data_IF_376871715824
#
_entry.id   IF_376871715824
#
_cell.length_a   1.000
_cell.length_b   1.000
_cell.length_c   1.000
_cell.angle_alpha   90.00
_cell.angle_beta   90.00
_cell.angle_gamma   90.00
#
_symmetry.space_group_name_H-M   'P 1'
#
loop_
_entity.id
_entity.type
_entity.pdbx_description
1 polymer ?
#
# COMPACT_ATOMS: atom_id res chain seq x y z
N UNK A 1 24.39 -27.80 -13.92
CA UNK A 1 25.74 -27.06 -14.08
C UNK A 1 25.10 -25.99 -12.50
N UNK A 2 26.72 -26.76 -11.60
CA UNK A 2 26.88 -25.83 -10.28
C UNK A 2 27.20 -24.31 -10.15
N UNK A 3 26.28 -23.49 -9.60
CA UNK A 3 26.47 -22.14 -9.61
C UNK A 3 27.72 -21.99 -8.32
N UNK A 4 28.91 -21.23 -8.39
CA UNK A 4 29.36 -21.51 -6.94
C UNK A 4 29.74 -20.04 -6.64
N UNK A 5 29.07 -18.94 -7.20
CA UNK A 5 29.15 -17.54 -6.95
C UNK A 5 27.66 -17.03 -7.04
N UNK A 6 27.35 -16.00 -6.42
CA UNK A 6 26.02 -15.17 -6.81
C UNK A 6 26.75 -13.89 -6.16
N UNK A 7 27.31 -12.97 -7.78
CA UNK A 7 26.83 -11.46 -7.61
C UNK A 7 25.78 -10.45 -7.88
N UNK A 8 25.95 -9.34 -6.76
CA UNK A 8 24.73 -8.47 -6.96
C UNK A 8 25.45 -7.08 -7.03
N UNK A 9 24.32 -6.78 -7.94
CA UNK A 9 24.06 -5.25 -8.18
C UNK A 9 23.72 -4.57 -7.12
N UNK A 10 23.85 -3.57 -6.20
CA UNK A 10 23.18 -2.91 -5.21
C UNK A 10 21.77 -2.12 -5.42
N UNK A 11 22.20 -1.22 -6.14
CA UNK A 11 21.25 -0.32 -6.61
C UNK A 11 20.02 -0.57 -6.82
N UNK A 12 19.16 -0.54 -6.71
CA UNK A 12 17.35 -0.93 -6.90
C UNK A 12 17.71 -2.72 -7.27
N UNK A 13 18.69 -3.07 -6.77
CA UNK A 13 18.43 -4.76 -6.97
C UNK A 13 18.05 -5.30 -5.00
N UNK A 14 19.61 -4.81 -4.20
CA UNK A 14 19.24 -5.26 -2.87
C UNK A 14 18.33 -4.37 -2.52
N UNK A 15 18.08 -2.88 -2.91
CA UNK A 15 17.68 -2.30 -2.36
C UNK A 15 16.88 -1.28 -3.40
N UNK A 16 15.60 -0.66 -2.61
CA UNK A 16 15.07 0.16 -3.45
C UNK A 16 15.94 1.85 -3.31
N UNK A 17 16.06 2.56 -4.66
CA UNK A 17 16.66 3.40 -4.52
C UNK A 17 18.11 3.88 -5.10
N UNK A 18 18.86 5.11 -4.93
CA UNK A 18 19.94 4.94 -5.15
C UNK A 18 20.74 5.34 -3.98
N UNK A 19 21.62 4.82 -3.47
CA UNK A 19 22.40 5.56 -2.45
C UNK A 19 23.04 6.67 -2.66
N UNK A 20 22.95 8.00 -2.80
CA UNK A 20 23.47 8.76 -2.95
C UNK A 20 24.06 9.59 -1.93
N UNK A 21 24.94 9.56 -1.05
CA UNK A 21 25.29 10.52 0.21
C UNK A 21 26.15 11.77 -0.45
N UNK A 22 25.93 12.68 -1.12
CA UNK A 22 26.30 13.65 -1.31
C UNK A 22 26.65 14.82 -0.56
N UNK A 23 26.87 14.55 0.60
CA UNK A 23 27.04 16.28 1.67
C UNK A 23 27.18 15.33 2.78
N UNK A 24 28.77 15.82 3.67
CA UNK A 24 28.87 15.91 5.06
C UNK A 24 27.96 17.14 5.29
N UNK A 25 26.66 17.00 6.36
CA UNK A 25 25.68 17.66 6.87
C UNK A 25 25.97 19.20 7.44
N UNK A 26 25.10 19.84 6.74
CA UNK A 26 25.53 21.42 7.01
C UNK A 26 24.57 21.91 8.17
N UNK A 27 24.14 20.46 9.41
CA UNK A 27 23.32 20.84 10.25
C UNK A 27 24.32 20.20 11.76
N UNK A 28 24.02 21.05 12.90
CA UNK A 28 24.64 20.66 14.07
C UNK A 28 24.87 19.36 14.32
N UNK A 29 25.56 18.85 14.61
CA UNK A 29 25.97 17.22 15.37
C UNK A 29 26.24 16.30 14.15
N UNK A 30 26.35 16.08 12.80
CA UNK A 30 26.76 15.56 11.89
C UNK A 30 27.53 14.41 12.31
N UNK A 31 28.30 13.40 12.10
CA UNK A 31 29.64 12.75 12.00
C UNK A 31 30.76 13.17 11.13
N UNK A 32 31.71 12.70 11.57
CA UNK A 32 33.05 13.32 10.24
C UNK A 32 32.78 12.73 9.57
N UNK A 33 32.34 11.33 9.36
CA UNK A 33 32.24 10.48 8.15
C UNK A 33 31.06 10.15 7.89
N UNK A 34 30.71 10.67 6.88
CA UNK A 34 29.56 10.54 6.19
C UNK A 34 28.50 9.11 6.42
N UNK A 35 28.99 8.09 6.32
CA UNK A 35 28.64 6.36 6.29
C UNK A 35 28.08 6.32 7.50
N UNK A 36 28.76 7.38 8.48
CA UNK A 36 28.32 7.05 9.73
C UNK A 36 26.73 7.89 10.44
N UNK A 37 26.59 8.75 9.74
CA UNK A 37 25.25 9.21 9.99
C UNK A 37 23.81 8.16 9.45
N UNK A 38 24.26 7.21 8.76
CA UNK A 38 23.57 6.08 8.62
C UNK A 38 23.23 5.51 9.52
N UNK A 39 21.63 5.06 9.86
CA UNK A 39 21.33 3.98 10.88
C UNK A 39 20.02 3.24 10.76
N UNK A 40 19.62 2.15 10.92
CA UNK A 40 18.31 1.04 11.19
C UNK A 40 17.14 2.52 11.66
N UNK A 41 16.24 2.59 10.54
CA UNK A 41 14.95 3.11 11.33
C UNK A 41 14.48 2.65 12.41
N UNK A 42 13.98 3.17 13.77
CA UNK A 42 13.45 2.78 14.69
C UNK A 42 11.78 2.19 14.35
N UNK A 43 12.54 0.26 15.19
CA UNK A 43 10.98 -0.45 14.51
C UNK A 43 11.59 -1.11 13.31
N UNK A 44 12.38 -1.19 12.58
CA UNK A 44 12.72 -1.83 11.14
C UNK A 44 14.19 -2.45 11.28
N UNK A 45 13.93 -3.60 10.94
CA UNK A 45 15.32 -4.56 10.37
C UNK A 45 15.38 -4.06 8.64
N UNK A 46 15.08 -3.27 8.13
CA UNK A 46 15.31 -3.33 6.69
C UNK A 46 15.35 -2.07 6.01
N UNK A 47 14.76 -0.76 6.88
CA UNK A 47 15.19 0.34 6.48
C UNK A 47 16.14 1.33 6.89
N UNK A 48 17.04 1.56 6.11
CA UNK A 48 18.44 2.12 6.64
C UNK A 48 18.37 3.59 6.53
N UNK A 49 18.01 4.74 7.09
CA UNK A 49 18.28 6.11 6.89
C UNK A 49 19.48 7.04 7.01
N UNK A 50 19.19 8.02 6.78
CA UNK A 50 20.35 8.88 6.89
C UNK A 50 19.69 9.79 7.48
N UNK A 51 20.21 10.38 9.20
CA UNK A 51 19.92 11.23 10.40
C UNK A 51 19.77 12.40 9.93
N UNK A 52 21.25 12.92 8.80
CA UNK A 52 20.93 14.37 8.18
C UNK A 52 20.07 14.68 6.97
N UNK A 53 19.80 13.77 6.35
CA UNK A 53 18.73 14.27 4.55
C UNK A 53 17.57 13.93 5.16
N UNK A 54 17.45 12.89 6.00
CA UNK A 54 16.16 12.01 6.14
C UNK A 54 15.51 11.04 4.78
N UNK A 55 16.76 11.02 4.02
CA UNK A 55 16.76 10.20 2.93
C UNK A 55 16.80 8.86 3.13
N UNK A 56 16.19 7.46 3.10
CA UNK A 56 16.40 6.31 3.04
C UNK A 56 16.28 5.54 2.00
N UNK A 57 17.21 4.05 2.39
CA UNK A 57 17.10 2.95 1.54
C UNK A 57 15.88 1.98 1.79
N UNK A 58 15.39 1.09 1.39
CA UNK A 58 14.58 -0.17 1.96
C UNK A 58 15.22 -1.19 1.17
N UNK A 59 15.99 -2.27 1.97
CA UNK A 59 16.15 -3.64 1.41
C UNK A 59 14.62 -4.35 0.91
N UNK A 60 15.06 -5.13 0.04
CA UNK A 60 13.86 -5.92 -0.87
C UNK A 60 13.55 -6.96 0.24
N UNK A 61 12.28 -7.46 0.58
CA UNK A 61 11.83 -8.58 1.56
C UNK A 61 12.88 -9.74 1.66
N UNK A 62 12.67 -10.20 0.31
CA UNK A 62 13.80 -11.93 -0.04
C UNK A 62 15.00 -11.70 -0.22
N UNK A 63 15.49 -10.27 0.05
CA UNK A 63 17.28 -10.37 -0.02
C UNK A 63 17.96 -11.43 1.02
N UNK A 64 17.45 -10.44 2.13
CA UNK A 64 17.94 -11.76 3.53
C UNK A 64 17.97 -12.96 3.19
N UNK A 65 16.56 -13.76 2.84
CA UNK A 65 16.33 -15.20 2.27
C UNK A 65 17.11 -15.63 1.72
N UNK A 66 17.96 -14.79 0.61
CA UNK A 66 18.51 -15.24 -0.72
C UNK A 66 19.77 -15.32 0.20
N UNK A 67 20.35 -14.54 1.06
CA UNK A 67 21.64 -14.30 1.21
C UNK A 67 21.40 -15.73 2.13
N UNK A 68 20.53 -16.06 3.14
CA UNK A 68 20.66 -17.31 4.01
C UNK A 68 20.69 -18.38 3.26
N UNK A 69 19.74 -18.08 2.20
CA UNK A 69 19.84 -19.42 1.37
C UNK A 69 21.76 -19.35 0.56
N UNK A 70 22.10 -18.96 0.19
CA UNK A 70 23.24 -18.80 -0.26
C UNK A 70 24.51 -19.47 0.80
N UNK A 71 24.33 -18.83 2.18
CA UNK A 71 25.11 -19.18 3.22
C UNK A 71 24.81 -21.16 3.29
N UNK A 72 23.74 -21.19 2.98
CA UNK A 72 23.48 -22.45 3.47
C UNK A 72 23.83 -23.31 2.21
N UNK A 73 23.88 -23.14 1.05
CA UNK A 73 24.20 -23.78 0.04
C UNK A 73 25.63 -23.94 0.10
N UNK A 74 26.58 -23.10 0.84
CA UNK A 74 28.16 -22.70 0.84
C UNK A 74 28.11 -22.22 -0.83
N UNK A 75 27.74 -21.25 -1.03
CA UNK A 75 27.39 -20.38 -2.58
C UNK A 75 28.68 -19.26 -2.06
N UNK A 76 29.48 -18.61 -2.52
CA UNK A 76 30.23 -17.18 -2.21
C UNK A 76 29.05 -16.19 -2.66
N UNK A 77 29.16 -14.90 -2.07
CA UNK A 77 28.38 -14.29 -2.57
C UNK A 77 29.67 -12.98 -2.54
N UNK A 78 29.17 -12.18 -3.75
CA UNK A 78 30.02 -10.92 -4.43
C UNK A 78 28.84 -10.32 -4.47
N UNK A 79 29.40 -8.48 -4.48
CA UNK A 79 28.86 -7.38 -4.59
C UNK A 79 30.09 -6.91 -5.63
N UNK A 80 28.99 -6.38 -7.02
CA UNK A 80 29.47 -5.57 -8.33
C UNK A 80 28.74 -4.63 -8.42
N UNK A 81 28.91 -3.50 -7.83
CA UNK A 81 28.39 -2.28 -7.85
C UNK A 81 28.77 -0.88 -8.73
N UNK A 82 28.17 -0.38 -9.65
CA UNK A 82 28.80 0.81 -9.71
C UNK A 82 28.42 2.51 -9.43
N UNK A 83 28.05 1.88 -7.73
CA UNK A 83 27.11 3.08 -6.97
C UNK A 83 28.63 4.30 -6.33
N UNK A 84 29.66 3.50 -6.49
CA UNK A 84 30.93 4.71 -6.39
C UNK A 84 30.79 5.23 -5.04
N UNK A 85 29.95 4.59 -3.90
CA UNK A 85 29.82 5.39 -2.52
C UNK A 85 30.28 4.18 -1.81
N UNK A 86 31.74 3.56 -1.99
CA UNK A 86 31.62 2.34 -0.94
C UNK A 86 31.39 2.49 -0.13
N UNK A 87 32.15 3.24 1.32
CA UNK A 87 31.88 3.31 2.59
C UNK A 87 29.92 3.39 3.32
N UNK A 88 29.42 3.97 2.35
CA UNK A 88 28.14 4.04 2.56
C UNK A 88 27.71 2.72 2.22
N UNK A 89 27.26 1.96 1.05
CA UNK A 89 26.90 0.69 0.81
C UNK A 89 27.07 -0.20 2.06
N UNK A 90 28.90 -0.38 2.33
CA UNK A 90 29.48 -0.99 3.45
C UNK A 90 28.54 -1.19 4.88
N UNK A 91 28.55 0.41 4.85
CA UNK A 91 27.59 0.69 5.98
C UNK A 91 26.02 -0.10 6.16
N UNK A 92 25.51 0.07 4.87
CA UNK A 92 24.01 -0.25 4.55
C UNK A 92 24.31 -2.10 4.88
N UNK A 93 25.07 -2.81 4.61
CA UNK A 93 25.22 -3.86 4.20
C UNK A 93 25.90 -4.59 5.81
N UNK A 94 26.52 -3.33 6.68
CA UNK A 94 26.43 -3.80 8.36
C UNK A 94 25.37 -3.27 8.56
N UNK A 95 24.52 -2.81 8.86
CA UNK A 95 23.29 -2.33 8.92
C UNK A 95 22.53 -3.45 9.52
N UNK A 96 21.78 -4.07 8.26
CA UNK A 96 21.04 -4.99 8.12
C UNK A 96 21.58 -6.30 8.50
N UNK A 97 20.68 -6.96 9.17
CA UNK A 97 20.90 -8.26 9.68
C UNK A 97 20.22 -9.22 9.27
N UNK A 98 21.09 -10.45 8.30
CA UNK A 98 20.90 -11.91 7.84
C UNK A 98 20.52 -12.93 8.81
N UNK A 99 20.04 -14.12 9.02
CA UNK A 99 20.43 -15.14 9.80
C UNK A 99 21.27 -16.19 9.08
N UNK A 100 22.53 -16.65 9.43
CA UNK A 100 23.10 -17.44 9.05
C UNK A 100 22.76 -18.88 9.12
N UNK A 101 23.16 -19.82 8.58
CA UNK A 101 23.12 -21.34 8.52
C UNK A 101 22.47 -21.63 9.79
N UNK A 102 23.03 -21.19 11.24
CA UNK A 102 22.79 -21.76 12.39
C UNK A 102 21.65 -21.18 13.42
N UNK A 103 21.17 -20.20 12.48
CA UNK A 103 19.63 -19.06 12.79
C UNK A 103 20.43 -17.80 13.33
N UNK A 104 21.41 -17.51 13.35
CA UNK A 104 22.26 -16.81 13.98
C UNK A 104 22.04 -14.99 13.36
N UNK A 105 21.81 -14.56 13.85
CA UNK A 105 21.60 -12.70 12.99
C UNK A 105 22.87 -12.61 13.04
N UNK A 106 23.80 -12.37 11.80
CA UNK A 106 24.70 -11.72 11.88
C UNK A 106 24.42 -10.23 10.35
N UNK A 107 25.65 -9.34 10.59
CA UNK A 107 25.84 -8.39 9.44
C UNK A 107 25.26 -9.20 8.26
N UNK A 108 24.78 -8.51 7.02
CA UNK A 108 24.50 -8.57 5.71
C UNK A 108 26.12 -8.76 5.09
N UNK A 109 26.43 -7.70 5.39
CA UNK A 109 27.80 -7.78 4.61
C UNK A 109 29.04 -8.93 5.15
N UNK A 110 28.74 -9.68 6.28
CA UNK A 110 29.70 -11.19 6.62
C UNK A 110 29.40 -12.36 5.33
N UNK A 111 28.25 -12.17 5.26
CA UNK A 111 28.31 -12.90 3.78
C UNK A 111 28.84 -12.92 2.63
N UNK A 112 29.08 -11.72 2.75
CA UNK A 112 29.83 -11.11 1.37
C UNK A 112 31.61 -11.39 1.17
N UNK A 113 31.82 -12.13 0.41
CA UNK A 113 33.26 -12.32 -0.01
C UNK A 113 34.12 -11.61 -0.90
N UNK A 114 33.81 -11.28 -1.74
CA UNK A 114 34.34 -10.02 -2.66
C UNK A 114 33.32 -8.78 -2.84
N UNK A 115 34.18 -7.68 -2.75
CA UNK A 115 33.12 -6.39 -2.52
C UNK A 115 33.91 -5.14 -3.61
N UNK A 116 33.49 -5.66 -4.66
CA UNK A 116 33.62 -4.64 -5.69
C UNK A 116 32.61 -3.61 -6.07
N UNK A 117 32.87 -2.52 -5.25
CA UNK A 117 32.09 -1.24 -5.57
C UNK A 117 32.89 -0.17 -5.83
N UNK A 118 32.93 0.78 -6.56
CA UNK A 118 33.73 1.32 -7.16
C UNK A 118 33.18 2.25 -8.57
N UNK A 119 33.78 2.63 -9.49
CA UNK A 119 33.22 3.79 -10.42
C UNK A 119 34.27 2.78 -11.76
N UNK A 120 34.61 1.61 -11.26
CA UNK A 120 34.98 0.70 -12.73
C UNK A 120 34.21 0.44 -13.93
N UNK A 121 34.10 -0.54 -15.11
CA UNK A 121 33.64 -0.96 -15.68
C UNK A 121 33.01 -2.81 -15.06
N UNK A 122 31.68 -3.08 -15.18
CA UNK A 122 31.38 -4.12 -14.82
C UNK A 122 32.32 -5.79 -15.22
N UNK A 123 32.90 -5.33 -16.32
CA UNK A 123 34.00 -5.92 -17.12
C UNK A 123 35.02 -6.85 -16.37
N UNK A 124 35.50 -5.30 -15.82
CA UNK A 124 36.82 -5.35 -15.00
C UNK A 124 36.82 -5.24 -13.90
N UNK A 125 35.30 -5.62 -12.98
CA UNK A 125 34.57 -5.55 -12.03
C UNK A 125 35.26 -7.56 -11.74
N UNK A 126 34.39 -7.85 -12.71
CA UNK A 126 34.28 -9.17 -12.93
C UNK A 126 35.60 -9.96 -13.54
N UNK A 127 36.33 -9.36 -14.14
CA UNK A 127 38.26 -10.17 -14.47
C UNK A 127 38.88 -10.13 -13.00
N UNK A 128 38.56 -8.95 -12.30
CA UNK A 128 39.16 -9.28 -10.54
C UNK A 128 38.46 -10.18 -9.63
N UNK A 129 37.28 -10.25 -10.11
CA UNK A 129 36.35 -11.37 -9.17
C UNK A 129 36.29 -12.85 -9.89
N UNK A 130 36.93 -13.07 -10.73
CA UNK A 130 37.15 -14.31 -11.58
C UNK A 130 39.08 -14.57 -10.99
N UNK A 131 39.61 -13.61 -10.69
CA UNK A 131 41.34 -14.03 -10.65
C UNK A 131 41.01 -13.81 -9.21
N UNK A 132 40.22 -13.25 -8.77
CA UNK A 132 40.50 -13.52 -7.01
C UNK A 132 39.91 -15.30 -6.66
N UNK A 133 38.60 -15.30 -7.03
CA UNK A 133 37.71 -16.39 -6.52
C UNK A 133 38.39 -18.23 -7.30
N UNK A 134 38.97 -17.39 -8.54
CA UNK A 134 39.19 -18.69 -9.51
C UNK A 134 38.42 -19.72 -10.14
N UNK A 135 36.82 -19.19 -9.84
CA UNK A 135 35.55 -19.05 -10.06
C UNK A 135 35.65 -18.98 -11.57
N UNK A 136 34.71 -20.34 -12.26
CA UNK A 136 35.31 -20.52 -13.85
C UNK A 136 33.51 -19.10 -13.81
N UNK A 137 33.91 -18.18 -15.13
CA UNK A 137 32.66 -17.16 -15.59
C UNK A 137 31.34 -17.83 -15.52
N UNK A 138 30.86 -19.15 -16.29
CA UNK A 138 29.82 -19.94 -16.48
C UNK A 138 29.45 -20.45 -15.15
N UNK A 139 30.19 -20.85 -14.01
CA UNK A 139 29.55 -20.99 -12.28
C UNK A 139 29.34 -19.65 -11.86
N UNK A 140 29.47 -18.98 -12.41
CA UNK A 140 28.53 -17.11 -11.51
C UNK A 140 27.53 -16.96 -12.20
N UNK A 141 26.38 -16.48 -11.29
CA UNK A 141 25.01 -15.58 -11.56
C UNK A 141 25.01 -14.32 -11.02
N UNK A 142 24.61 -13.40 -12.16
CA UNK A 142 25.04 -11.55 -11.66
C UNK A 142 23.07 -11.72 -12.09
N UNK A 143 22.97 -10.68 -10.95
CA UNK A 143 21.48 -10.17 -10.49
C UNK A 143 22.17 -8.76 -10.59
N UNK A 144 21.52 -8.30 -11.53
CA UNK A 144 22.04 -6.45 -12.24
C UNK A 144 20.34 -5.98 -13.20
N UNK A 145 20.18 -4.83 -13.18
CA UNK A 145 19.22 -3.98 -13.78
C UNK A 145 19.47 -4.23 -15.96
N UNK A 146 18.85 -3.92 -16.32
CA UNK A 146 18.58 -4.48 -17.60
C UNK A 146 19.79 -3.05 -17.96
N UNK A 147 20.77 -3.27 -18.12
CA UNK A 147 21.80 -2.36 -18.57
C UNK A 147 23.25 -2.64 -19.73
N UNK A 148 23.71 -1.95 -20.50
CA UNK A 148 24.12 -2.24 -21.35
C UNK A 148 25.92 -2.71 -20.86
N UNK A 149 26.34 -2.41 -19.62
CA UNK A 149 27.03 -2.51 -19.01
C UNK A 149 27.09 -4.08 -18.49
N UNK A 150 26.13 -4.84 -17.88
CA UNK A 150 25.31 -5.96 -17.35
C UNK A 150 25.15 -6.96 -18.42
N UNK A 151 24.64 -6.76 -19.46
CA UNK A 151 24.91 -7.03 -20.76
C UNK A 151 26.06 -7.92 -21.29
N UNK A 152 26.71 -6.89 -21.28
CA UNK A 152 28.21 -7.03 -21.53
C UNK A 152 29.16 -8.31 -20.77
N UNK A 153 29.15 -8.03 -19.81
CA UNK A 153 29.26 -8.99 -19.00
C UNK A 153 29.14 -10.53 -19.33
N UNK A 154 27.58 -10.47 -19.75
CA UNK A 154 27.31 -11.95 -20.01
C UNK A 154 27.52 -12.66 -21.40
N UNK A 155 27.87 -11.37 -22.24
CA UNK A 155 28.08 -11.56 -24.04
C UNK A 155 29.88 -11.93 -24.15
N UNK A 156 30.51 -10.92 -23.39
CA UNK A 156 32.19 -11.19 -23.37
C UNK A 156 32.28 -12.51 -22.52
N UNK A 157 32.15 -12.27 -21.16
CA UNK A 157 32.66 -13.36 -20.13
C UNK A 157 32.10 -14.33 -19.80
N UNK A 158 30.28 -15.06 -20.06
CA UNK A 158 29.51 -15.68 -20.41
C UNK A 158 29.18 -15.92 -18.82
N UNK A 159 28.94 -15.27 -18.20
CA UNK A 159 28.58 -15.13 -16.76
C UNK A 159 26.92 -15.02 -17.09
N UNK A 160 26.08 -16.13 -16.65
CA UNK A 160 24.74 -16.12 -16.53
C UNK A 160 24.39 -14.61 -16.05
N UNK A 161 23.49 -14.01 -16.58
CA UNK A 161 23.17 -12.94 -16.02
C UNK A 161 21.01 -13.33 -16.06
N UNK A 162 20.84 -12.75 -14.69
CA UNK A 162 19.47 -12.37 -14.52
C UNK A 162 19.19 -10.95 -14.05
N UNK A 163 18.48 -10.58 -15.38
CA UNK A 163 17.83 -9.08 -15.16
C UNK A 163 16.65 -9.13 -14.11
N UNK A 164 16.67 -8.03 -13.75
CA UNK A 164 16.17 -7.59 -12.35
C UNK A 164 15.11 -6.20 -12.78
N UNK A 165 14.30 -6.34 -12.39
CA UNK A 165 13.18 -5.02 -12.50
C UNK A 165 13.51 -4.05 -11.74
N UNK A 166 14.16 -3.33 -11.90
CA UNK A 166 14.22 -1.63 -11.17
C UNK A 166 13.52 -1.64 -10.03
N UNK A 167 12.18 -1.90 -10.64
CA UNK A 167 11.03 -1.73 -9.36
C UNK A 167 10.67 -2.72 -8.57
N UNK A 168 11.01 -3.63 -8.71
CA UNK A 168 10.35 -4.98 -8.13
C UNK A 168 12.07 -5.17 -7.21
N UNK A 169 12.77 -4.87 -7.95
CA UNK A 169 14.17 -5.11 -6.70
C UNK A 169 14.45 -6.69 -6.63
N UNK A 170 15.55 -7.26 -6.75
CA UNK A 170 15.95 -8.54 -6.52
C UNK A 170 14.47 -9.74 -5.71
N UNK A 171 14.13 -10.54 -6.26
CA UNK A 171 12.65 -11.07 -5.31
C UNK A 171 13.21 -13.01 -5.30
N UNK A 172 12.90 -13.24 -4.42
CA UNK A 172 13.17 -14.90 -4.54
C UNK A 172 12.59 -15.58 -5.84
N UNK A 173 11.65 -15.09 -6.37
CA UNK A 173 10.96 -15.67 -7.60
C UNK A 173 12.65 -15.33 -9.11
N UNK A 174 13.17 -14.43 -8.99
CA UNK A 174 14.04 -13.89 -10.02
C UNK A 174 15.00 -14.69 -9.55
N UNK A 175 15.31 -15.25 -8.40
CA UNK A 175 16.65 -15.90 -7.66
C UNK A 175 16.18 -17.21 -8.25
N UNK A 176 14.85 -17.44 -7.78
CA UNK A 176 14.41 -19.05 -7.90
C UNK A 176 14.55 -19.82 -9.54
N UNK A 177 13.81 -18.73 -10.13
CA UNK A 177 14.01 -18.69 -11.79
C UNK A 177 15.05 -18.85 -12.46
N UNK A 178 16.24 -17.61 -11.62
CA UNK A 178 17.25 -18.12 -12.59
C UNK A 178 18.38 -19.37 -11.90
N UNK A 179 18.15 -20.05 -10.92
CA UNK A 179 18.57 -20.92 -10.92
C UNK A 179 18.20 -22.74 -11.42
N UNK A 180 16.92 -22.60 -11.86
CA UNK A 180 15.97 -23.53 -12.69
C UNK A 180 16.62 -23.32 -14.16
N UNK A 181 16.46 -22.02 -14.47
CA UNK A 181 17.11 -22.10 -16.11
C UNK A 181 18.81 -22.86 -16.12
N UNK A 182 19.51 -22.52 -15.44
CA UNK A 182 20.88 -23.13 -15.05
C UNK A 182 20.76 -24.65 -14.78
N UNK A 183 20.12 -25.22 -14.12
CA UNK A 183 20.14 -26.47 -13.68
C UNK A 183 18.61 -27.06 -13.54
N UNK A 184 17.39 -27.32 -14.54
CA UNK A 184 15.91 -28.05 -14.70
C UNK A 184 15.99 -29.29 -13.94
N UNK A 185 17.52 -30.06 -13.59
CA UNK A 185 17.16 -31.54 -13.11
C UNK A 185 17.04 -31.21 -10.91
N UNK A 186 18.07 -30.25 -10.72
CA UNK A 186 18.48 -29.99 -9.00
C UNK A 186 17.78 -29.41 -8.10
N UNK A 187 16.40 -28.74 -8.65
CA UNK A 187 15.21 -27.83 -8.03
C UNK A 187 14.01 -28.62 -8.24
N UNK A 188 13.76 -29.43 -8.39
CA UNK A 188 12.67 -30.68 -8.60
C UNK A 188 11.96 -30.13 -7.06
N UNK A 189 12.79 -31.23 -5.84
CA UNK A 189 12.44 -32.10 -4.63
C UNK A 189 12.61 -30.74 -3.56
N UNK A 190 13.38 -28.89 -3.80
CA UNK A 190 13.86 -28.04 -2.73
C UNK A 190 12.99 -27.07 -2.93
N UNK A 191 13.03 -26.75 -3.88
CA UNK A 191 11.39 -25.97 -3.91
C UNK A 191 10.57 -25.90 -3.82
N UNK A 192 9.66 -25.46 -2.54
CA UNK A 192 8.03 -25.22 -2.83
C UNK A 192 8.27 -25.02 -3.84
N UNK A 193 6.96 -25.56 -4.80
CA UNK A 193 7.13 -25.75 -6.59
C UNK A 193 6.20 -24.19 -6.99
N UNK A 194 5.80 -24.17 -5.21
CA UNK A 194 5.28 -22.84 -5.72
C UNK A 194 5.12 -22.06 -4.49
N UNK A 195 6.01 -20.98 -4.46
CA UNK A 195 5.73 -19.66 -3.85
C UNK A 195 4.91 -18.62 -4.90
N UNK A 196 4.22 -19.53 -5.48
CA UNK A 196 3.22 -18.38 -5.84
C UNK A 196 2.44 -17.64 -5.15
N UNK A 197 2.60 -16.37 -5.15
CA UNK A 197 0.85 -15.78 -4.28
C UNK A 197 0.07 -17.05 -4.75
N UNK A 198 -0.26 -17.27 -3.60
CA UNK A 198 -1.49 -18.06 -3.61
C UNK A 198 -2.22 -18.15 -4.67
N UNK A 199 -2.32 -19.13 -5.28
CA UNK A 199 -3.09 -19.12 -6.61
C UNK A 199 -4.61 -18.78 -6.61
N UNK A 200 -5.10 -17.90 -7.49
CA UNK A 200 -6.62 -17.51 -7.61
C UNK A 200 -7.57 -18.91 -6.92
N UNK A 201 -6.68 -19.84 -6.58
CA UNK A 201 -8.21 -21.29 -5.88
C UNK A 201 -8.27 -21.17 -4.59
N UNK A 202 -8.45 -19.66 -4.27
CA UNK A 202 -9.16 -19.26 -2.90
C UNK A 202 -10.43 -18.02 -3.35
N UNK A 203 -10.33 -18.00 -4.64
CA UNK A 203 -11.63 -17.09 -4.87
C UNK A 203 -12.94 -17.77 -4.49
N UNK A 204 -13.82 -16.68 -3.87
CA UNK A 204 -15.34 -17.59 -3.17
C UNK A 204 -16.17 -17.49 -4.52
N UNK A 205 -16.75 -18.57 -4.25
CA UNK A 205 -17.95 -18.39 -5.31
C UNK A 205 -18.81 -18.06 -5.51
N UNK A 206 -18.72 -17.18 -6.59
CA UNK A 206 -19.32 -15.84 -7.27
C UNK A 206 -21.24 -16.45 -6.95
N UNK A 207 -21.92 -15.36 -6.39
CA UNK A 207 -23.06 -15.32 -6.81
C UNK A 207 -23.95 -15.08 -7.48
N UNK A 208 -25.07 -14.03 -7.42
CA UNK A 208 -25.64 -12.65 -8.55
C UNK A 208 -24.81 -11.81 -8.45
N UNK A 209 -24.46 -11.45 -9.15
CA UNK A 209 -23.96 -10.23 -10.18
C UNK A 209 -24.63 -8.74 -9.51
N UNK A 210 -24.76 -8.31 -8.66
CA UNK A 210 -25.28 -7.04 -8.15
C UNK A 210 -25.64 -5.43 -9.18
N UNK A 211 -24.19 -5.33 -9.57
CA UNK A 211 -23.90 -4.37 -10.22
C UNK A 211 -22.27 -4.01 -10.56
N UNK A 212 -22.08 -3.62 -11.18
CA UNK A 212 -20.22 -2.71 -12.40
C UNK A 212 -20.01 -1.30 -11.79
N UNK A 213 -19.32 -0.69 -11.19
CA UNK A 213 -18.82 0.52 -11.08
C UNK A 213 -17.42 1.15 -11.14
N UNK A 214 -16.72 1.75 -10.11
CA UNK A 214 -15.44 1.99 -9.62
C UNK A 214 -14.58 0.24 -9.68
N UNK A 215 -15.43 -0.06 -9.07
CA UNK A 215 -15.11 -1.90 -9.27
C UNK A 215 -15.45 -2.57 -10.14
N UNK A 216 -14.46 -3.38 -10.72
CA UNK A 216 -14.82 -4.24 -11.73
C UNK A 216 -16.06 -4.92 -11.70
N UNK A 217 -16.37 -5.81 -10.66
CA UNK A 217 -18.19 -6.28 -10.65
C UNK A 217 -18.00 -6.52 -9.07
N UNK A 218 -19.26 -6.40 -8.63
CA UNK A 218 -20.06 -6.70 -7.39
C UNK A 218 -21.05 -7.79 -7.58
N UNK A 219 -20.55 -8.80 -6.18
CA UNK A 219 -21.65 -9.78 -6.18
C UNK A 219 -21.96 -10.41 -5.05
N UNK A 220 -23.42 -10.91 -4.74
CA UNK A 220 -23.67 -11.49 -3.65
C UNK A 220 -23.20 -13.09 -4.01
N UNK A 221 -22.63 -12.94 -2.66
CA UNK A 221 -21.90 -14.66 -2.08
C UNK A 221 -22.98 -15.89 -2.43
N UNK A 222 -22.33 -17.01 -3.40
CA UNK A 222 -23.34 -17.82 -3.82
C UNK A 222 -23.33 -18.69 -2.30
N UNK A 223 -22.19 -18.57 -1.52
CA UNK A 223 -22.40 -19.68 -0.37
C UNK A 223 -23.04 -18.95 0.71
N UNK A 224 -22.72 -17.45 1.29
CA UNK A 224 -23.66 -16.75 2.37
C UNK A 224 -24.45 -15.67 1.57
N UNK A 225 -25.89 -15.38 2.01
CA UNK A 225 -26.21 -14.11 0.73
C UNK A 225 -25.56 -12.80 1.92
N UNK A 226 -25.30 -13.18 3.45
CA UNK A 226 -25.07 -12.22 3.94
C UNK A 226 -23.80 -11.77 3.96
N UNK A 227 -22.98 -11.86 2.63
CA UNK A 227 -21.93 -11.38 1.87
C UNK A 227 -21.57 -11.15 0.59
N UNK A 228 -21.29 -9.73 0.85
CA UNK A 228 -20.99 -9.02 -0.65
C UNK A 228 -19.66 -9.42 -1.30
N UNK A 229 -18.94 -9.56 -2.24
CA UNK A 229 -18.19 -9.98 -3.10
C UNK A 229 -17.40 -8.75 -3.93
N UNK A 230 -16.27 -7.82 -3.95
CA UNK A 230 -15.90 -6.89 -4.90
C UNK A 230 -15.15 -7.54 -5.66
N UNK A 231 -14.85 -7.53 -6.65
CA UNK A 231 -13.62 -8.30 -7.75
C UNK A 231 -13.75 -6.74 -8.10
N UNK A 232 -12.10 -6.64 -8.45
CA UNK A 232 -11.21 -5.76 -9.14
C UNK A 232 -11.03 -5.70 -10.78
N UNK A 233 -11.36 -4.99 -11.42
CA UNK A 233 -11.09 -4.68 -12.89
C UNK A 233 -10.12 -4.97 -13.51
N UNK A 234 -8.90 -4.42 -12.79
CA UNK A 234 -7.83 -3.95 -13.55
C UNK A 234 -6.68 -4.64 -12.49
N UNK A 235 -6.91 -5.95 -11.95
CA UNK A 235 -5.87 -6.55 -11.04
C UNK A 235 -5.27 -7.21 -11.97
N UNK A 236 -4.01 -7.45 -12.18
CA UNK A 236 -2.97 -7.89 -12.66
C UNK A 236 -2.12 -8.65 -11.24
N UNK A 237 -1.56 -9.91 -12.00
CA UNK A 237 -0.60 -10.58 -10.97
C UNK A 237 0.72 -9.83 -10.07
N UNK A 238 1.19 -9.24 -11.04
CA UNK A 238 2.02 -8.12 -11.20
C UNK A 238 2.16 -7.37 -10.00
N UNK A 239 0.43 -6.19 -9.70
CA UNK A 239 0.09 -5.86 -8.83
C UNK A 239 -0.21 -5.87 -7.30
N UNK A 240 -0.13 -7.26 -7.31
CA UNK A 240 -0.05 -8.04 -5.95
C UNK A 240 0.58 -7.95 -4.78
N UNK A 241 2.15 -8.06 -5.43
CA UNK A 241 3.54 -7.87 -4.10
C UNK A 241 3.35 -6.04 -3.86
N UNK A 242 3.46 -5.38 -4.81
CA UNK A 242 2.90 -3.78 -5.05
C UNK A 242 2.07 -3.15 -4.15
N UNK A 243 1.04 -3.97 -4.14
CA UNK A 243 -0.48 -3.87 -3.06
C UNK A 243 -0.22 -4.09 -1.33
N UNK A 244 0.66 -5.74 -1.15
CA UNK A 244 1.27 -5.83 0.00
C UNK A 244 2.24 -4.78 0.43
N UNK A 245 3.08 -4.46 -0.11
CA UNK A 245 4.23 -3.50 0.17
C UNK A 245 3.35 -1.93 0.36
N UNK A 246 2.47 -1.37 -0.11
CA UNK A 246 1.57 -0.19 0.31
C UNK A 246 0.80 -0.74 1.07
N UNK A 247 -0.22 -1.79 1.28
CA UNK A 247 -0.66 -1.91 2.36
C UNK A 247 -0.14 -1.84 4.06
N UNK A 248 1.11 -2.35 3.75
CA UNK A 248 1.90 -2.80 4.87
C UNK A 248 2.37 -0.98 5.16
N UNK A 249 2.81 -0.32 4.72
CA UNK A 249 2.89 0.99 4.87
C UNK A 249 1.50 1.53 5.22
N UNK A 250 0.60 1.93 4.97
CA UNK A 250 -1.01 2.24 5.08
C UNK A 250 -1.22 1.63 6.46
N UNK A 251 -0.74 0.24 6.70
CA UNK A 251 -1.24 -0.45 8.22
C UNK A 251 -0.53 0.15 9.14
N UNK A 252 0.79 0.14 8.73
CA UNK A 252 1.49 0.45 10.06
C UNK A 252 1.18 2.12 10.32
N UNK A 253 -0.07 2.67 9.42
CA UNK A 253 0.12 4.43 9.82
C UNK A 253 1.14 5.66 9.07
N UNK A 254 2.34 4.73 8.45
CA UNK A 254 3.44 5.99 8.07
C UNK A 254 2.74 6.33 6.40
N UNK A 255 3.24 7.51 6.49
CA UNK A 255 2.49 8.56 5.26
C UNK A 255 3.38 7.37 4.21
N UNK A 256 2.57 7.41 3.26
CA UNK A 256 2.67 6.90 1.76
C UNK A 256 2.67 7.92 0.54
N UNK A 257 3.90 8.26 0.24
CA UNK A 257 3.44 8.86 -1.35
C UNK A 257 3.94 7.88 -2.47
N UNK A 258 2.94 7.85 -3.36
CA UNK A 258 3.49 7.32 -4.41
C UNK A 258 4.12 7.60 -5.26
N UNK A 259 4.88 6.38 -5.64
CA UNK A 259 6.11 6.23 -5.99
C UNK A 259 6.43 6.90 -7.52
N UNK A 260 7.00 8.34 -8.24
CA UNK A 260 6.77 8.48 -9.16
C UNK A 260 7.79 8.52 -10.33
N UNK A 261 8.26 7.72 -9.81
CA UNK A 261 8.91 6.57 -10.73
C UNK A 261 8.22 5.17 -11.35
N UNK A 262 6.76 5.23 -10.82
CA UNK A 262 5.72 4.10 -11.41
C UNK A 262 4.68 4.87 -12.20
N UNK A 263 4.07 3.98 -12.33
CA UNK A 263 2.44 4.28 -13.14
C UNK A 263 1.96 5.17 -11.98
N UNK A 264 1.44 5.95 -12.23
CA UNK A 264 0.71 6.74 -11.04
C UNK A 264 -0.88 6.65 -10.82
N UNK A 265 -1.06 6.59 -11.81
CA UNK A 265 -3.34 5.31 -11.89
C UNK A 265 -3.23 4.11 -10.82
N UNK A 266 -1.80 3.60 -11.42
CA UNK A 266 -1.79 2.27 -10.51
C UNK A 266 -1.10 2.14 -9.35
N UNK A 267 -0.40 3.05 -9.12
CA UNK A 267 0.28 3.29 -7.29
C UNK A 267 -1.42 4.10 -6.79
N UNK A 268 -2.22 4.95 -7.07
CA UNK A 268 -3.11 5.81 -6.54
C UNK A 268 -4.32 4.53 -6.80
N UNK A 269 -4.51 3.45 -7.61
CA UNK A 269 -5.46 2.99 -7.51
C UNK A 269 -5.06 1.34 -6.25
N UNK A 270 -3.62 0.90 -6.27
CA UNK A 270 -3.53 0.55 -5.14
C UNK A 270 -3.58 0.62 -3.95
N UNK A 271 -3.44 2.09 -3.58
CA UNK A 271 -3.53 2.90 -2.09
C UNK A 271 -4.84 3.24 -1.94
N UNK A 272 -5.40 3.43 -2.88
CA UNK A 272 -7.62 3.04 -2.52
C UNK A 272 -7.68 2.06 -2.43
N UNK A 273 -7.07 0.53 -2.89
CA UNK A 273 -7.39 -0.34 -2.11
C UNK A 273 -7.11 -0.78 -1.04
N UNK A 274 -5.76 -0.60 -0.62
CA UNK A 274 -5.02 -0.84 0.40
C UNK A 274 -5.82 0.11 2.08
N UNK A 275 -6.14 1.20 1.47
CA UNK A 275 -6.81 2.26 2.31
C UNK A 275 -8.11 1.04 2.63
N UNK A 276 -9.14 0.97 1.34
CA UNK A 276 -10.33 0.50 1.61
C UNK A 276 -10.54 -0.57 2.64
N UNK A 277 -9.53 -1.43 2.40
CA UNK A 277 -9.30 -2.90 2.94
C UNK A 277 -9.08 -2.85 4.59
N UNK A 278 -7.94 -2.06 4.70
CA UNK A 278 -7.32 -1.51 5.96
C UNK A 278 -8.82 -1.21 7.04
N UNK A 279 -9.25 -0.04 6.50
CA UNK A 279 -10.73 0.44 6.91
C UNK A 279 -11.86 -0.48 7.40
N UNK A 280 -11.96 -1.17 6.57
CA UNK A 280 -12.56 -2.39 6.37
C UNK A 280 -12.54 -3.29 7.66
N UNK A 281 -11.10 -3.58 7.68
CA UNK A 281 -10.99 -4.16 8.85
C UNK A 281 -10.85 -3.90 10.18
N UNK A 282 -10.48 -2.43 10.45
CA UNK A 282 -10.52 -1.95 11.17
C UNK A 282 -11.62 -1.93 11.69
N UNK A 283 -12.97 -1.71 11.18
CA UNK A 283 -14.33 -0.97 11.40
C UNK A 283 -14.91 -3.02 11.59
N UNK A 284 -14.21 -3.77 11.53
CA UNK A 284 -14.57 -5.67 11.29
C UNK A 284 -15.85 -5.76 10.24
N UNK A 285 -15.74 -5.07 9.21
CA UNK A 285 -16.57 -5.56 7.86
C UNK A 285 -15.55 -6.21 7.28
N UNK A 286 -14.96 -6.16 7.14
CA UNK A 286 -13.76 -7.47 5.62
C UNK A 286 -14.25 -8.69 6.70
N UNK A 287 -15.00 -9.51 5.51
CA UNK A 287 -14.70 -11.04 6.09
C UNK A 287 -13.58 -11.55 5.15
N UNK A 288 -12.82 -11.42 4.09
CA UNK A 288 -11.73 -12.17 3.01
C UNK A 288 -11.13 -11.22 2.41
N UNK A 289 -9.47 -11.16 1.78
CA UNK A 289 -8.85 -11.97 2.80
C UNK A 289 -8.75 -11.68 3.75
N UNK A 290 -7.96 -11.89 5.20
CA UNK A 290 -8.27 -11.71 6.05
C UNK A 290 -6.29 -11.28 6.07
N UNK A 291 -5.74 -12.28 5.58
CA UNK A 291 -4.48 -12.10 4.91
C UNK A 291 -4.29 -11.17 3.82
N UNK A 292 -3.45 -10.22 4.01
CA UNK A 292 -3.28 -9.23 2.59
C UNK A 292 -2.42 -10.39 1.94
N UNK A 293 -1.52 -10.93 2.51
CA UNK A 293 -0.68 -11.62 1.62
C UNK A 293 -1.74 -13.06 -0.05
N UNK A 294 -2.55 -13.09 1.06
CA UNK A 294 -3.50 -13.73 -0.19
C UNK A 294 -4.60 -13.00 -0.54
N UNK A 295 -4.13 -11.57 -0.71
CA UNK A 295 -5.31 -10.68 -1.42
C UNK A 295 -4.88 -11.46 -2.81
N UNK A 296 -5.74 -11.52 -3.97
CA UNK A 296 -5.90 -11.82 -5.20
C UNK A 296 -7.04 -11.17 -6.03
N UNK A 297 -7.05 -9.49 -5.63
CA UNK A 297 -7.93 -8.83 -6.80
C UNK A 297 -9.12 -8.93 -5.93
N UNK A 298 -9.57 -9.50 -5.04
CA UNK A 298 -11.13 -9.77 -4.46
C UNK A 298 -10.90 -9.34 -2.61
N UNK A 299 -12.42 -9.05 -2.64
CA UNK A 299 -12.48 -8.74 -0.97
C UNK A 299 -14.03 -9.57 -0.63
N UNK A 300 -13.94 -9.57 0.16
CA UNK A 300 -15.95 -9.88 0.76
C UNK A 300 -15.79 -9.10 2.17
N UNK A 301 -17.05 -8.91 1.70
CA UNK A 301 -17.49 -7.58 3.19
C UNK A 301 -18.83 -7.70 3.91
N UNK A 302 -19.19 -7.58 4.83
CA UNK A 302 -21.07 -8.08 5.71
C UNK A 302 -21.53 -7.16 4.67
N UNK A 303 -22.93 -7.51 3.93
CA UNK A 303 -23.73 -6.97 3.17
C UNK A 303 -24.63 -5.98 4.27
N UNK A 304 -24.62 -5.05 3.67
CA UNK A 304 -25.53 -3.58 4.45
C UNK A 304 -26.60 -4.04 4.00
N UNK A 305 -27.86 -4.44 4.95
CA UNK A 305 -29.21 -4.14 4.61
C UNK A 305 -29.85 -2.79 4.35
N UNK A 306 -30.53 -2.76 3.52
CA UNK A 306 -31.32 -1.36 3.68
C UNK A 306 -31.72 -1.08 2.51
N UNK A 307 -32.55 0.40 2.08
CA UNK A 307 -32.34 0.58 1.12
C UNK A 307 -31.83 1.85 0.48
N UNK A 308 -31.85 2.34 -0.81
CA UNK A 308 -30.94 3.86 -1.07
C UNK A 308 -32.33 5.02 -0.64
N UNK A 309 -31.81 5.76 -0.01
CA UNK A 309 -32.84 7.19 0.24
C UNK A 309 -33.54 7.38 -1.16
N UNK A 310 -33.43 7.63 -2.45
CA UNK A 310 -34.24 7.67 -3.24
C UNK A 310 -35.30 6.85 -3.64
N UNK A 311 -35.31 5.66 -2.88
CA UNK A 311 -36.36 5.06 -2.97
C UNK A 311 -37.81 5.13 -2.03
N UNK A 312 -37.94 6.50 -0.84
CA UNK A 312 -38.54 6.80 -0.36
C UNK A 312 -39.28 8.17 -1.41
N UNK A 313 -40.72 7.79 -1.39
CA UNK A 313 -41.22 9.03 -2.26
C UNK A 313 -41.35 10.44 -2.06
N UNK A 314 -40.78 10.74 -0.79
CA UNK A 314 -40.00 11.95 -0.28
C UNK A 314 -39.04 12.97 -1.20
N UNK A 315 -38.15 11.91 -1.66
CA UNK A 315 -37.15 11.89 -2.20
C UNK A 315 -36.99 12.41 -3.69
N UNK A 316 -38.60 12.16 -4.20
CA UNK A 316 -39.37 12.81 -5.72
C UNK A 316 -39.86 14.08 -5.55
N UNK A 317 -39.58 14.88 -4.10
CA UNK A 317 -40.27 16.46 -4.30
C UNK A 317 -39.39 17.29 -4.65
N UNK A 318 -39.76 18.28 -4.22
CA UNK A 318 -38.87 19.47 -4.91
C UNK A 318 -37.63 19.70 -3.74
N UNK A 319 -36.71 19.97 -4.21
CA UNK A 319 -35.57 20.32 -3.11
C UNK A 319 -35.68 20.93 -2.09
N UNK A 320 -36.54 22.21 -2.57
CA UNK A 320 -37.10 23.07 -1.50
C UNK A 320 -38.07 22.93 -0.90
N UNK A 321 -38.52 21.34 -1.12
CA UNK A 321 -40.32 21.40 -0.14
C UNK A 321 -39.78 21.25 1.26
N UNK A 322 -40.32 21.25 2.24
CA UNK A 322 -40.60 20.78 3.64
C UNK A 322 -40.29 19.56 3.79
N UNK A 323 -41.02 18.47 3.11
CA UNK A 323 -40.85 17.06 3.33
C UNK A 323 -39.97 16.61 2.66
N UNK A 324 -39.21 16.96 1.33
CA UNK A 324 -37.72 16.77 0.83
C UNK A 324 -36.48 17.19 2.45
N UNK A 325 -36.76 18.38 2.51
CA UNK A 325 -35.82 18.81 3.45
C UNK A 325 -35.47 17.86 4.65
N UNK A 326 -37.48 17.41 5.31
CA UNK A 326 -36.69 16.73 6.38
C UNK A 326 -36.56 15.25 6.62
N UNK A 327 -37.36 14.48 4.97
CA UNK A 327 -36.13 13.66 5.08
C UNK A 327 -34.49 13.62 4.65
N UNK A 328 -34.40 14.59 4.01
CA UNK A 328 -32.66 14.83 4.17
C UNK A 328 -32.17 14.70 5.25
N UNK A 329 -32.45 15.33 6.17
CA UNK A 329 -31.55 16.05 7.30
C UNK A 329 -32.49 15.20 8.12
N UNK A 330 -33.12 14.24 8.64
CA UNK A 330 -33.25 12.81 9.07
C UNK A 330 -32.24 12.26 8.42
N UNK A 331 -32.17 11.78 7.33
CA UNK A 331 -31.09 11.17 7.07
C UNK A 331 -29.60 11.50 6.81
N UNK A 332 -29.24 12.59 6.96
CA UNK A 332 -27.84 13.06 7.43
C UNK A 332 -27.34 13.02 9.15
N UNK A 333 -28.51 13.40 9.52
CA UNK A 333 -28.46 12.73 11.10
C UNK A 333 -28.04 11.69 11.31
N UNK A 334 -29.01 10.42 10.49
CA UNK A 334 -28.41 9.33 10.87
C UNK A 334 -27.01 8.96 10.26
N UNK A 335 -26.78 9.59 9.10
CA UNK A 335 -25.30 8.83 8.38
C UNK A 335 -24.34 9.50 9.64
N UNK A 336 -24.30 10.81 9.90
CA UNK A 336 -23.63 10.81 11.09
C UNK A 336 -23.45 10.58 12.12
N UNK A 337 -24.41 10.12 13.02
CA UNK A 337 -24.74 8.62 13.80
C UNK A 337 -23.55 7.66 13.85
N UNK A 338 -24.19 7.14 12.70
CA UNK A 338 -23.31 6.02 11.87
C UNK A 338 -21.78 6.31 11.95
N UNK A 339 -21.47 7.71 11.43
CA UNK A 339 -19.85 7.91 11.13
C UNK A 339 -19.29 7.78 12.77
N UNK A 340 -20.37 8.60 13.37
CA UNK A 340 -19.38 8.69 14.80
C UNK A 340 -19.61 7.50 15.43
N UNK A 341 -20.30 6.36 15.90
CA UNK A 341 -20.35 5.41 16.34
C UNK A 341 -18.79 4.49 15.80
N UNK A 342 -18.66 4.28 14.34
CA UNK A 342 -17.21 4.48 13.90
C UNK A 342 -16.03 4.88 14.35
N UNK A 343 -16.36 6.16 14.17
CA UNK A 343 -14.82 6.74 15.07
C UNK A 343 -14.76 6.15 16.02
N UNK A 344 -15.39 6.69 17.09
CA UNK A 344 -15.58 5.95 18.64
C UNK A 344 -15.41 4.70 18.68
N UNK A 345 -15.61 3.50 17.69
CA UNK A 345 -15.86 2.12 18.30
C UNK A 345 -14.28 1.56 17.54
N UNK A 346 -13.99 1.90 16.28
CA UNK A 346 -12.80 1.87 15.14
C UNK A 346 -12.25 2.57 15.09
N UNK A 347 -12.19 3.98 15.70
CA UNK A 347 -11.15 5.24 15.27
C UNK A 347 -11.03 5.37 14.16
N UNK A 348 -12.04 5.04 13.15
CA UNK A 348 -12.05 5.71 11.82
C UNK A 348 -12.99 6.55 11.18
N UNK A 349 -12.96 7.58 10.17
CA UNK A 349 -13.59 8.69 9.97
C UNK A 349 -14.23 8.14 8.18
N UNK A 350 -15.46 7.80 8.52
CA UNK A 350 -15.47 7.45 6.72
C UNK A 350 -15.34 9.30 5.89
N UNK A 351 -14.87 9.27 4.93
CA UNK A 351 -14.67 10.11 4.42
C UNK A 351 -15.53 10.95 3.09
N UNK A 352 -16.35 10.33 2.79
CA UNK A 352 -17.38 10.38 1.58
C UNK A 352 -18.76 9.56 1.95
N UNK A 353 -19.45 9.88 2.75
CA UNK A 353 -20.87 9.51 3.23
C UNK A 353 -21.70 10.10 2.04
N UNK A 354 -21.33 10.25 1.15
CA UNK A 354 -22.55 10.78 -0.19
C UNK A 354 -23.84 9.66 -0.13
N UNK A 355 -24.80 10.20 0.29
CA UNK A 355 -26.27 9.68 0.06
C UNK A 355 -26.49 7.86 -0.86
N UNK A 356 -25.40 8.73 -1.72
CA UNK A 356 -25.33 7.06 -2.27
C UNK A 356 -24.29 5.94 -2.32
N UNK A 357 -23.64 6.27 -0.83
CA UNK A 357 -22.97 5.26 -0.20
C UNK A 357 -23.70 5.43 0.93
N UNK A 358 -25.17 5.11 1.12
CA UNK A 358 -25.52 4.97 2.50
C UNK A 358 -27.10 4.14 2.50
N UNK A 359 -27.27 3.54 2.56
CA UNK A 359 -27.77 2.49 3.05
C UNK A 359 -29.24 2.56 4.26
N UNK A 360 -30.54 2.52 4.16
CA UNK A 360 -31.27 3.23 5.26
C UNK A 360 -32.18 1.89 5.33
N UNK A 361 -32.35 1.67 6.63
CA UNK A 361 -33.97 0.85 7.15
C UNK A 361 -34.90 2.14 7.24
N UNK A 362 -36.06 1.60 7.27
CA UNK A 362 -37.29 2.54 7.04
C UNK A 362 -38.23 1.71 7.55
N UNK A 363 -39.36 2.30 8.45
CA UNK A 363 -40.49 1.81 9.08
C UNK A 363 -41.10 2.89 8.64
N UNK A 364 -42.40 2.21 7.73
CA UNK A 364 -43.04 3.43 6.64
C UNK A 364 -42.19 3.76 5.36
N UNK A 365 -42.67 5.16 5.81
CA UNK A 365 -41.96 6.43 5.44
C UNK A 365 -40.64 6.73 6.35
N UNK A 366 -40.57 6.63 7.09
CA UNK A 366 -39.96 7.03 8.28
C UNK A 366 -37.83 6.87 8.21
N UNK A 367 -37.39 7.18 8.61
CA UNK A 367 -35.51 6.22 8.11
C UNK A 367 -35.29 6.62 9.85
N UNK A 368 -35.21 5.45 10.13
CA UNK A 368 -35.08 4.65 11.32
C UNK A 368 -33.25 4.33 11.93
N UNK A 369 -32.84 4.23 10.64
CA UNK A 369 -30.93 3.46 10.74
C UNK A 369 -30.34 3.55 9.38
N UNK A 370 -29.18 4.58 9.31
CA UNK A 370 -28.22 4.51 8.42
C UNK A 370 -27.32 3.77 8.25
N UNK A 371 -26.48 3.13 7.37
CA UNK A 371 -26.01 2.44 7.13
C UNK A 371 -24.86 2.38 5.77
N UNK A 372 -23.35 3.25 6.31
CA UNK A 372 -22.25 3.13 5.38
C UNK A 372 -21.80 2.00 4.35
N UNK A 373 -21.86 2.11 3.33
CA UNK A 373 -21.75 1.05 2.79
C UNK A 373 -19.89 1.38 2.23
N UNK A 374 -19.23 0.77 1.74
CA UNK A 374 -17.75 1.32 1.24
C UNK A 374 -17.28 1.94 1.89
N UNK A 375 -16.39 1.48 2.37
CA UNK A 375 -15.29 2.66 3.57
C UNK A 375 -14.55 4.14 3.14
N UNK A 376 -14.93 3.95 1.38
CA UNK A 376 -13.74 5.32 0.88
C UNK A 376 -12.48 5.30 1.15
N UNK A 377 -11.96 6.43 1.22
CA UNK A 377 -11.02 6.90 1.70
C UNK A 377 -10.77 7.41 3.14
N UNK A 378 -11.82 6.21 3.82
CA UNK A 378 -11.58 7.01 5.82
C UNK A 378 -9.98 7.26 6.10
N UNK A 379 -10.06 8.31 7.31
CA UNK A 379 -9.14 8.35 8.03
C UNK A 379 -9.13 8.23 9.65
N UNK A 380 -7.79 7.96 10.30
CA UNK A 380 -7.60 7.88 11.45
C UNK A 380 -8.37 8.90 12.09
N UNK A 381 -9.18 8.44 13.34
CA UNK A 381 -9.61 9.30 14.23
C UNK A 381 -9.15 9.12 15.84
N UNK A 382 -9.03 9.66 16.97
CA UNK A 382 -8.54 9.23 18.02
C UNK A 382 -9.91 10.06 19.00
N UNK A 383 -10.67 9.36 19.67
CA UNK A 383 -11.68 10.25 20.68
C UNK A 383 -11.18 9.69 22.11
N UNK A 384 -10.84 10.81 23.24
CA UNK A 384 -10.36 11.27 23.92
C UNK A 384 -12.28 10.73 25.13
N UNK A 385 -13.26 11.16 24.95
CA UNK A 385 -14.34 11.01 25.29
C UNK A 385 -15.03 12.25 25.79
N UNK A 386 -14.17 13.71 25.12
CA UNK A 386 -14.43 15.02 24.68
C UNK A 386 -14.24 15.73 24.10
N UNK A 387 -13.28 15.36 23.05
CA UNK A 387 -12.88 15.55 21.61
C UNK A 387 -12.26 14.32 20.53
N UNK A 388 -12.61 14.63 19.66
CA UNK A 388 -12.22 14.01 17.96
C UNK A 388 -11.07 14.75 17.32
N UNK A 389 -9.90 13.83 17.72
CA UNK A 389 -8.89 14.43 16.67
C UNK A 389 -8.39 13.73 15.64
N UNK A 390 -8.42 14.35 14.94
CA UNK A 390 -7.61 13.80 13.29
C UNK A 390 -6.04 13.63 13.15
N UNK A 391 -6.11 12.28 13.13
CA UNK A 391 -4.78 11.67 12.85
C UNK A 391 -4.10 12.36 11.02
N UNK A 392 -3.03 12.58 11.55
CA UNK A 392 -1.90 12.81 10.17
C UNK A 392 -2.03 11.25 9.26
N UNK A 393 -2.81 10.96 8.72
CA UNK A 393 -3.02 9.98 7.65
C UNK A 393 -2.83 10.80 6.20
N UNK A 394 -1.63 11.43 6.07
CA UNK A 394 -1.14 12.29 4.67
C UNK A 394 -1.53 11.42 3.61
N UNK A 395 -2.80 11.55 2.72
CA UNK A 395 -2.72 11.31 1.31
C UNK A 395 -2.42 12.32 0.80
N UNK A 396 -1.76 11.87 -0.42
CA UNK A 396 -2.22 13.09 -1.22
C UNK A 396 -3.53 14.04 -1.52
N UNK A 397 -4.15 12.77 -1.80
CA UNK A 397 -6.00 13.46 -1.55
C UNK A 397 -6.57 13.92 -0.71
N UNK A 398 -5.80 14.22 0.38
CA UNK A 398 -6.44 14.44 1.79
C UNK A 398 -6.54 15.64 1.95
N UNK A 399 -8.18 16.32 1.90
CA UNK A 399 -8.22 18.08 2.35
C UNK A 399 -8.49 17.76 3.74
N UNK A 400 -8.79 16.83 4.34
CA UNK A 400 -8.76 17.16 6.20
C UNK A 400 -7.45 18.13 6.58
N UNK A 401 -7.59 18.82 7.84
CA UNK A 401 -6.20 19.54 7.80
C UNK A 401 -5.98 18.43 9.40
N UNK A 402 -4.56 17.71 8.48
CA UNK A 402 -4.28 16.75 10.18
C UNK A 402 -4.22 17.65 11.54
N UNK A 403 -4.26 17.01 12.57
CA UNK A 403 -4.18 17.21 13.81
C UNK A 403 -5.38 18.49 14.21
N UNK A 404 -6.51 18.47 13.84
CA UNK A 404 -7.91 19.13 13.70
C UNK A 404 -8.59 18.34 14.81
N UNK A 405 -9.32 19.29 15.27
CA UNK A 405 -9.57 19.21 16.81
C UNK A 405 -11.60 19.23 16.72
N UNK A 406 -12.45 18.66 17.02
CA UNK A 406 -13.51 18.85 17.06
C UNK A 406 -14.49 18.61 18.49
N UNK A 407 -15.07 19.27 18.92
CA UNK A 407 -16.38 18.90 19.95
C UNK A 407 -17.30 18.05 18.68
N UNK A 408 -17.77 17.29 19.65
CA UNK A 408 -18.80 16.36 19.14
C UNK A 408 -20.26 17.28 18.44
N UNK A 409 -20.26 18.46 18.96
CA UNK A 409 -21.43 19.67 17.62
C UNK A 409 -20.31 20.09 16.75
N UNK A 410 -19.41 20.36 16.87
CA UNK A 410 -18.97 20.87 15.84
C UNK A 410 -18.66 19.84 14.78
N UNK A 411 -18.20 18.44 15.28
CA UNK A 411 -17.94 17.24 14.60
C UNK A 411 -19.49 17.17 13.30
N UNK A 412 -20.22 17.06 14.45
CA UNK A 412 -21.33 17.24 13.75
C UNK A 412 -22.59 17.80 12.86
N UNK A 413 -21.52 19.10 12.97
CA UNK A 413 -21.91 20.65 12.30
C UNK A 413 -21.33 19.95 10.88
N UNK A 414 -19.90 19.67 10.82
CA UNK A 414 -19.44 19.85 10.17
C UNK A 414 -19.82 18.95 9.04
N UNK A 415 -19.96 17.72 9.32
CA UNK A 415 -20.38 16.62 8.41
C UNK A 415 -21.61 16.91 8.02
N UNK A 416 -22.95 17.46 8.59
CA UNK A 416 -24.14 17.68 8.08
C UNK A 416 -24.12 19.13 7.32
N UNK A 417 -23.41 20.01 7.97
CA UNK A 417 -23.06 20.91 6.21
C UNK A 417 -22.37 20.23 4.80
N UNK A 418 -21.34 19.54 5.21
CA UNK A 418 -20.68 19.36 3.79
C UNK A 418 -21.59 18.09 3.25
N UNK A 419 -22.45 17.65 4.00
CA UNK A 419 -23.36 16.69 3.11
C UNK A 419 -24.74 17.59 2.32
N UNK A 420 -25.01 18.62 3.07
CA UNK A 420 -25.90 19.49 2.66
C UNK A 420 -25.45 20.09 1.28
N UNK A 421 -24.20 20.53 1.31
CA UNK A 421 -23.59 21.11 -0.05
C UNK A 421 -23.75 20.43 -0.88
N UNK A 422 -23.25 19.18 -0.75
CA UNK A 422 -23.01 17.96 -1.58
C UNK A 422 -24.50 17.58 -2.41
N UNK A 423 -25.24 17.35 -1.09
CA UNK A 423 -26.56 17.21 -2.10
C UNK A 423 -27.25 18.44 -3.18
N UNK A 424 -26.93 19.63 -2.63
CA UNK A 424 -27.42 20.51 -3.58
C UNK A 424 -26.93 20.76 -4.83
N UNK A 425 -25.81 20.72 -4.43
CA UNK A 425 -24.67 20.66 -5.36
C UNK A 425 -25.31 19.95 -7.25
N UNK A 426 -25.58 18.94 -6.27
CA UNK A 426 -26.15 17.48 -7.63
C UNK A 426 -27.18 17.76 -7.78
N UNK A 427 -27.96 18.50 -7.00
CA UNK A 427 -29.19 18.81 -7.33
C UNK A 427 -29.53 20.16 -8.73
N UNK A 428 -28.36 20.76 -8.28
CA UNK A 428 -28.04 21.95 -9.52
C UNK A 428 -27.66 21.41 -10.60
N UNK A 429 -26.49 20.14 -10.90
CA UNK A 429 -26.00 19.35 -11.47
C UNK A 429 -27.14 19.06 -12.09
N UNK A 430 -28.27 18.42 -11.63
CA UNK A 430 -28.97 17.35 -12.34
C UNK A 430 -30.06 18.85 -12.84
N UNK A 431 -29.85 20.43 -12.68
CA UNK A 431 -31.24 20.69 -13.08
C UNK A 431 -32.32 20.94 -12.47
N UNK A 432 -31.78 20.54 -11.13
CA UNK A 432 -33.40 19.87 -10.38
C UNK A 432 -33.57 21.73 -9.52
N UNK A 433 -32.72 22.31 -9.80
CA UNK A 433 -33.15 23.86 -9.02
C UNK A 433 -32.25 24.46 -9.92
N UNK A 434 -32.14 25.87 -10.03
CA UNK A 434 -31.32 26.91 -10.69
C UNK A 434 -29.94 27.16 -10.09
N UNK A 435 -28.95 27.19 -10.53
CA UNK A 435 -27.43 27.63 -9.52
C UNK A 435 -27.64 28.78 -8.62
N UNK A 436 -28.27 30.23 -9.02
CA UNK A 436 -29.02 30.74 -7.94
C UNK A 436 -29.21 30.73 -7.64
N UNK A 437 -30.89 30.18 -7.28
CA UNK A 437 -31.39 29.17 -5.96
C UNK A 437 -30.34 28.25 -5.31
N UNK A 438 -29.52 27.49 -5.50
CA UNK A 438 -29.13 26.60 -4.87
C UNK A 438 -27.96 27.46 -4.14
N UNK A 439 -26.91 28.59 -5.16
CA UNK A 439 -26.29 29.35 -4.13
C UNK A 439 -26.56 30.32 -3.14
N UNK A 440 -27.88 30.44 -3.39
CA UNK A 440 -28.53 31.55 -2.25
C UNK A 440 -28.76 30.67 -1.02
N UNK A 441 -29.48 29.37 -1.57
CA UNK A 441 -29.71 28.39 -0.09
C UNK A 441 -28.77 28.15 0.90
N UNK A 442 -27.54 28.02 0.27
CA UNK A 442 -26.49 27.57 1.07
C UNK A 442 -25.63 28.50 1.70
N UNK A 443 -26.06 29.41 1.64
CA UNK A 443 -25.79 30.88 2.54
C UNK A 443 -25.99 30.39 3.78
N UNK A 444 -26.55 29.53 4.56
CA UNK A 444 -27.34 29.84 5.83
C UNK A 444 -27.96 28.30 5.64
N UNK A 445 -26.58 27.23 6.75
CA UNK A 445 -27.27 25.97 7.27
C UNK A 445 -27.59 25.64 8.62
N UNK A 446 -27.96 26.51 9.35
CA UNK A 446 -28.35 26.64 10.78
C UNK A 446 -29.35 25.53 10.98
N UNK A 447 -30.55 25.64 10.36
CA UNK A 447 -31.84 24.67 10.36
C UNK A 447 -31.20 23.15 10.36
N UNK A 448 -30.47 23.05 9.22
CA UNK A 448 -29.99 21.42 9.35
C UNK A 448 -29.19 21.18 10.11
N UNK A 449 -28.48 22.02 11.13
CA UNK A 449 -28.00 21.45 12.47
C UNK A 449 -28.38 21.12 13.69
N UNK A 450 -30.02 21.11 13.77
CA UNK A 450 -30.77 21.57 14.82
C UNK A 450 -31.33 19.61 14.67
N UNK A 451 -31.79 19.02 15.92
CA UNK A 451 -31.78 17.54 15.29
C UNK A 451 -33.85 17.68 15.68
N UNK A 452 -34.62 17.03 14.74
CA UNK A 452 -35.84 16.97 14.80
C UNK A 452 -36.65 16.65 15.98
N UNK A 453 -35.42 16.05 17.56
CA UNK A 453 -35.34 15.68 18.48
C UNK A 453 -35.50 16.62 19.83
N UNK A 454 -34.95 17.96 19.61
CA UNK A 454 -34.94 18.99 20.39
C UNK A 454 -36.08 19.34 20.00
N UNK A 455 -37.30 19.00 19.81
CA UNK A 455 -38.63 19.59 20.18
C UNK A 455 -39.80 19.38 20.89
#
# INVERSE_FOLDING_TARGET
MVIKLYAFELDHVLWNGSLNILHPGTQPGPRNVAADNLRLSAGSNHIVEDRVTQKYVSVFSDVCRIFQHADQNDVQIAITSSNGNKEACDRVLWLIRVPDKHDSLQSMITFVKYDENGQESKLDMFTKLQEWSKIDYKEMLFFDLDCQESRQVEAVLGVNLKVITKYLGLTWCDYAEALRALDPAKLSDTLPRNMDLPPYTNMPALGRLLGKGNFGEVYRSAEDPTIVVKRLKYWKTELQRRFVTIYNIIDSGDPFEPDSSRNLDDEIFLSTIALELRNLRAVGALRAPLETTMFCGWFSLESVPGRPIWDNPLYKRHPFSVPFQSLLKRAFHLTVDQIEFYVRKGGMEHRDPHLANVQFRMDGDKLTTAHIFDWGFAVRMTWDGRRYTRANDTLAWNSGVADAVYTPQEFRRYWVEWMVKTEYEAQISRKAISLEDGTNFLKDLSWWSQRDDDR
#
